data_IF_442834252654
#
_entry.id   IF_442834252654
#
_cell.length_a   1.000
_cell.length_b   1.000
_cell.length_c   1.000
_cell.angle_alpha   90.00
_cell.angle_beta   90.00
_cell.angle_gamma   90.00
#
_symmetry.space_group_name_H-M   'P 1'
#
loop_
_entity.id
_entity.type
_entity.pdbx_description
1 polymer ?
#
# COMPACT_ATOMS: atom_id res chain seq x y z
N UNK A 1 9.66 -2.66 3.80
CA UNK A 1 10.08 -2.37 2.09
C UNK A 1 9.13 -1.45 2.42
N UNK A 2 9.81 0.26 1.53
CA UNK A 2 8.79 1.14 1.04
C UNK A 2 9.25 1.92 -0.20
N UNK A 3 8.08 2.40 -0.88
CA UNK A 3 8.53 3.24 -2.00
C UNK A 3 8.73 4.30 -2.09
N UNK A 4 10.67 4.68 -2.53
CA UNK A 4 10.76 5.88 -2.60
C UNK A 4 10.15 6.93 -2.93
N UNK A 5 9.58 6.73 -3.79
CA UNK A 5 8.48 7.26 -4.38
C UNK A 5 7.07 7.73 -3.79
N UNK A 6 6.87 7.60 -2.69
CA UNK A 6 5.89 7.69 -1.51
C UNK A 6 6.91 8.81 0.17
N UNK A 7 6.79 10.22 -0.74
CA UNK A 7 7.70 11.07 0.11
C UNK A 7 7.14 11.34 1.58
N UNK A 8 5.50 11.43 1.64
CA UNK A 8 5.03 11.84 2.60
C UNK A 8 4.42 10.32 3.57
N UNK A 9 5.12 9.49 4.05
CA UNK A 9 5.55 8.29 5.00
C UNK A 9 5.77 9.92 6.29
N UNK A 10 5.03 8.59 7.59
CA UNK A 10 4.69 9.26 8.58
C UNK A 10 5.39 8.34 10.01
N UNK A 11 6.20 8.85 10.68
CA UNK A 11 6.75 7.58 12.31
C UNK A 11 5.35 7.03 12.89
N UNK A 12 4.25 7.45 12.86
CA UNK A 12 3.52 6.81 13.30
C UNK A 12 2.66 6.04 12.09
N UNK A 13 2.81 6.32 11.37
CA UNK A 13 2.71 5.05 9.99
C UNK A 13 3.07 3.28 10.57
N UNK A 14 4.52 4.28 10.44
CA UNK A 14 5.49 3.30 10.29
C UNK A 14 5.26 2.87 11.68
N UNK A 15 4.87 2.78 12.88
CA UNK A 15 4.80 2.43 14.45
C UNK A 15 3.79 1.59 13.76
N UNK A 16 2.55 1.83 13.37
CA UNK A 16 1.44 0.88 13.28
C UNK A 16 2.14 -0.25 11.97
N UNK A 17 2.37 -0.16 11.12
CA UNK A 17 3.06 -1.84 10.48
C UNK A 17 4.11 -2.48 11.34
N UNK A 18 4.98 -2.25 11.90
CA UNK A 18 5.54 -3.02 12.88
C UNK A 18 4.94 -3.59 14.02
N UNK A 19 3.66 -2.54 14.63
CA UNK A 19 2.78 -3.47 15.95
C UNK A 19 2.06 -4.60 15.05
N UNK A 20 1.68 -4.62 13.63
CA UNK A 20 1.04 -5.26 13.34
C UNK A 20 2.03 -6.62 12.43
N UNK A 21 2.71 -6.42 12.26
CA UNK A 21 3.66 -7.33 11.73
C UNK A 21 4.36 -8.36 12.70
N UNK A 22 4.55 -7.22 14.04
CA UNK A 22 5.07 -8.10 15.07
C UNK A 22 3.91 -9.48 15.53
N UNK A 23 2.39 -9.14 15.48
CA UNK A 23 1.64 -10.06 15.32
C UNK A 23 1.69 -10.77 14.69
N UNK A 24 1.46 -10.56 13.58
CA UNK A 24 0.89 -11.51 12.12
C UNK A 24 2.19 -11.69 11.08
N UNK A 25 3.60 -11.75 11.75
CA UNK A 25 4.84 -11.61 10.75
C UNK A 25 4.46 -10.83 9.77
N UNK A 26 3.32 -10.59 8.97
CA UNK A 26 3.07 -9.33 7.98
C UNK A 26 2.38 -8.28 7.69
N UNK A 27 2.41 -7.29 7.28
CA UNK A 27 1.67 -6.19 7.51
C UNK A 27 1.66 -5.79 6.39
N UNK A 28 0.49 -4.77 5.36
CA UNK A 28 0.87 -3.79 4.72
C UNK A 28 -0.23 -2.28 5.08
N UNK A 29 0.44 -1.60 4.64
CA UNK A 29 -0.25 -0.13 4.45
C UNK A 29 -1.58 0.44 3.78
N UNK A 30 -2.96 0.29 3.90
CA UNK A 30 -3.54 0.55 2.83
C UNK A 30 -4.70 1.80 3.43
N UNK A 31 -5.67 2.76 2.97
CA UNK A 31 -6.73 2.99 2.71
C UNK A 31 -7.76 2.41 1.98
N UNK A 32 -8.80 2.38 2.65
CA UNK A 32 -10.53 2.40 2.49
C UNK A 32 -10.68 3.16 0.98
N UNK A 33 -10.69 2.47 -0.31
CA UNK A 33 -11.18 3.00 -1.44
C UNK A 33 -12.42 3.73 -1.75
N UNK A 34 -12.40 4.91 -2.08
CA UNK A 34 -13.31 6.17 -2.00
C UNK A 34 -14.34 6.09 -2.67
N UNK A 35 -13.63 5.47 -4.31
CA UNK A 35 -14.31 5.60 -5.40
C UNK A 35 -15.43 4.18 -5.99
N UNK A 36 -16.34 4.31 -6.91
CA UNK A 36 -16.22 3.10 -7.25
C UNK A 36 -15.79 2.24 -8.09
N UNK A 37 -15.22 1.08 -7.83
CA UNK A 37 -13.88 0.22 -8.65
C UNK A 37 -14.68 -0.31 -9.71
N UNK A 38 -14.69 -0.20 -10.79
CA UNK A 38 -15.28 -1.22 -11.79
C UNK A 38 -13.64 -1.82 -12.37
N UNK A 39 -14.16 -3.72 -12.68
CA UNK A 39 -13.38 -3.88 -13.30
C UNK A 39 -14.15 -4.10 -14.98
N UNK A 40 -12.81 -4.24 -15.54
CA UNK A 40 -13.24 -4.05 -17.04
C UNK A 40 -12.77 -5.30 -17.63
N UNK A 41 -13.34 -5.27 -19.05
CA UNK A 41 -13.05 -5.91 -20.15
C UNK A 41 -11.74 -5.25 -21.11
N UNK A 42 -11.23 -6.34 -22.02
CA UNK A 42 -10.28 -5.08 -22.97
C UNK A 42 -10.91 -4.57 -23.72
N UNK A 43 -12.01 -4.42 -23.71
CA UNK A 43 -12.90 -4.02 -25.02
C UNK A 43 -13.52 -2.11 -23.87
N UNK A 44 -13.16 -2.52 -22.90
CA UNK A 44 -13.83 -1.29 -21.78
C UNK A 44 -14.95 -1.46 -21.44
N UNK A 45 -15.58 -2.28 -21.80
CA UNK A 45 -17.01 -3.02 -21.05
C UNK A 45 -16.89 -3.26 -19.53
N UNK A 46 -17.95 -2.80 -18.63
CA UNK A 46 -18.19 -3.09 -17.29
C UNK A 46 -18.18 -4.89 -17.27
N UNK A 47 -17.09 -5.31 -16.45
CA UNK A 47 -17.53 -6.83 -16.08
C UNK A 47 -18.18 -7.26 -14.64
N UNK A 48 -17.61 -6.25 -14.33
CA UNK A 48 -18.11 -6.21 -12.59
C UNK A 48 -17.75 -5.49 -11.94
N UNK A 49 -18.68 -4.75 -10.77
CA UNK A 49 -18.73 -4.03 -9.57
C UNK A 49 -18.24 -4.35 -8.33
N UNK A 50 -17.25 -4.53 -7.91
CA UNK A 50 -16.80 -5.38 -6.64
C UNK A 50 -17.61 -4.21 -5.47
N UNK A 51 -18.10 -4.87 -4.34
CA UNK A 51 -18.41 -4.32 -3.15
C UNK A 51 -17.32 -3.35 -2.33
N UNK A 52 -17.38 -1.67 -2.47
CA UNK A 52 -16.51 -1.32 -2.45
C UNK A 52 -15.87 -1.15 -0.62
N UNK A 53 -16.66 -1.58 0.33
CA UNK A 53 -16.62 -2.08 1.49
C UNK A 53 -15.41 -2.93 1.89
N UNK A 54 -14.99 -4.00 1.28
CA UNK A 54 -14.34 -4.82 0.71
C UNK A 54 -12.71 -4.42 0.20
N UNK A 55 -12.79 -3.17 -0.50
CA UNK A 55 -11.46 -2.78 -0.91
C UNK A 55 -10.86 -1.86 -0.54
N UNK A 56 -9.25 -2.17 -0.46
CA UNK A 56 -8.71 -0.70 0.21
C UNK A 56 -7.31 -0.72 -0.77
N UNK A 57 -6.54 0.34 -1.22
CA UNK A 57 -6.13 0.61 -2.00
C UNK A 57 -4.22 0.33 -0.73
N UNK A 58 -3.54 -0.58 -1.68
CA UNK A 58 -2.34 -1.21 -0.94
C UNK A 58 -1.69 0.25 -1.19
N UNK A 59 -0.48 0.37 0.13
CA UNK A 59 0.03 1.50 -0.05
C UNK A 59 1.58 0.56 0.52
N UNK A 60 2.64 0.91 1.00
CA UNK A 60 3.56 1.05 1.37
C UNK A 60 4.13 1.77 2.70
N UNK A 61 4.40 1.83 3.68
CA UNK A 61 5.42 0.54 4.12
C UNK A 61 4.37 -0.56 3.95
N UNK A 62 5.51 -2.12 3.51
CA UNK A 62 4.75 -3.12 3.90
C UNK A 62 6.07 -4.08 4.61
N UNK A 63 5.67 -4.37 6.00
CA UNK A 63 6.36 -5.06 7.10
C UNK A 63 6.38 -6.03 7.34
N UNK A 64 7.70 -7.03 6.98
CA UNK A 64 7.74 -8.19 7.86
C UNK A 64 8.85 -8.77 8.27
N UNK A 65 8.34 -9.74 8.76
CA UNK A 65 9.82 -10.77 9.52
C UNK A 65 10.69 -11.08 8.20
N UNK A 66 11.94 -10.95 8.56
CA UNK A 66 12.85 -10.95 7.47
C UNK A 66 13.16 -12.58 6.66
N UNK A 67 13.08 -13.59 7.23
CA UNK A 67 12.68 -14.63 7.20
C UNK A 67 11.27 -15.01 5.92
N UNK A 68 10.20 -15.11 6.53
CA UNK A 68 9.31 -15.09 5.77
C UNK A 68 9.47 -13.98 4.34
N UNK A 69 9.67 -13.13 4.25
CA UNK A 69 9.57 -12.22 3.19
C UNK A 69 10.72 -12.84 2.04
N UNK A 70 11.94 -13.14 2.57
CA UNK A 70 13.51 -14.41 1.74
C UNK A 70 12.86 -15.17 1.35
N UNK A 71 12.21 -16.18 1.95
CA UNK A 71 11.00 -17.43 1.75
C UNK A 71 9.88 -17.02 0.53
N UNK A 72 9.30 -16.27 0.82
CA UNK A 72 8.66 -15.71 0.18
C UNK A 72 9.21 -14.98 -1.62
N UNK A 73 10.08 -14.54 -1.35
CA UNK A 73 10.97 -14.13 -2.81
C UNK A 73 11.63 -15.38 -3.37
N UNK A 74 12.09 -16.17 -2.59
CA UNK A 74 12.64 -17.46 -3.20
C UNK A 74 11.48 -18.51 -3.86
N UNK A 75 10.46 -18.20 -3.50
CA UNK A 75 9.59 -19.26 -3.65
C UNK A 75 8.45 -18.43 -4.51
N UNK A 76 8.76 -17.16 -5.53
CA UNK A 76 7.63 -17.03 -6.23
C UNK A 76 8.22 -16.77 -7.54
N UNK A 77 6.96 -17.46 -7.94
CA UNK A 77 7.05 -18.06 -9.81
C UNK A 77 5.96 -17.03 -10.55
N UNK A 78 5.96 -16.18 -9.64
CA UNK A 78 4.67 -15.58 -10.61
C UNK A 78 4.95 -14.24 -10.69
N UNK A 79 4.82 -13.10 -11.15
CA UNK A 79 4.25 -11.70 -11.40
C UNK A 79 3.80 -11.18 -10.67
N UNK A 80 4.16 -10.41 -9.52
CA UNK A 80 3.18 -10.03 -8.45
C UNK A 80 3.57 -8.58 -8.45
N UNK A 81 2.46 -7.40 -8.16
CA UNK A 81 2.76 -6.10 -8.00
C UNK A 81 3.26 -5.39 -6.65
N UNK A 82 3.47 -6.36 -5.60
CA UNK A 82 3.92 -6.03 -3.97
C UNK A 82 4.37 -6.98 -3.24
N UNK A 83 4.84 -6.73 -2.54
CA UNK A 83 5.99 -7.85 -1.54
C UNK A 83 4.63 -8.68 -0.61
N UNK A 84 3.56 -8.12 -0.63
CA UNK A 84 2.71 -8.36 0.26
C UNK A 84 1.92 -9.90 -0.71
N UNK A 85 1.85 -9.73 -1.63
CA UNK A 85 1.26 -10.76 -2.95
C UNK A 85 1.71 -11.92 -3.29
N UNK A 86 3.51 -11.88 -2.78
CA UNK A 86 4.46 -12.79 -2.28
C UNK A 86 4.26 -13.70 -1.92
N UNK A 87 4.08 -12.86 -0.22
CA UNK A 87 3.95 -13.27 1.07
C UNK A 87 2.38 -14.41 1.20
N UNK A 88 1.27 -13.51 0.61
CA UNK A 88 -0.24 -14.16 0.19
C UNK A 88 0.30 -15.48 -0.41
N UNK A 89 0.92 -15.47 -1.74
CA UNK A 89 1.01 -16.56 -2.50
C UNK A 89 1.70 -17.96 -1.98
N UNK A 90 2.33 -17.42 -0.59
CA UNK A 90 2.81 -18.48 -0.17
C UNK A 90 1.87 -19.40 1.21
N UNK A 91 0.74 -18.85 0.80
CA UNK A 91 -0.50 -18.88 2.18
C UNK A 91 -0.60 -18.25 3.29
N UNK A 92 0.44 -17.18 3.47
CA UNK A 92 0.59 -16.63 5.13
C UNK A 92 -0.23 -15.20 4.69
N UNK A 93 -1.00 -15.20 5.96
CA UNK A 93 -2.03 -14.28 5.69
C UNK A 93 -1.13 -12.51 5.91
N UNK A 94 -1.79 -11.51 5.54
CA UNK A 94 -1.00 -10.37 5.38
C UNK A 94 -1.78 -9.71 6.12
N UNK A 95 -1.70 -9.03 6.89
CA UNK A 95 -2.37 -8.04 7.79
C UNK A 95 -2.07 -6.20 7.48
N UNK A 96 -3.21 -6.26 7.05
CA UNK A 96 -3.61 -4.43 6.35
C UNK A 96 -4.01 -3.70 7.79
N UNK A 97 -3.36 -2.69 8.23
CA UNK A 97 -3.30 -1.42 8.51
C UNK A 97 -3.51 -0.24 8.21
N UNK A 98 -4.04 0.56 8.56
CA UNK A 98 -4.32 2.21 7.97
C UNK A 98 -3.12 2.91 7.50
N UNK A 99 -2.98 3.26 6.81
CA UNK A 99 -2.13 4.26 6.35
C UNK A 99 -2.74 5.59 5.93
N UNK A 100 -2.37 6.21 5.07
CA UNK A 100 -3.03 7.69 5.06
C UNK A 100 -3.25 8.01 3.66
N UNK A 101 -4.35 8.90 3.19
CA UNK A 101 -4.61 9.63 2.27
C UNK A 101 -3.39 10.54 1.39
N UNK A 102 -2.69 11.37 2.52
CA UNK A 102 -1.51 11.70 1.84
C UNK A 102 -0.23 11.30 1.76
N UNK A 103 -0.49 9.90 2.04
CA UNK A 103 0.73 9.23 1.46
C UNK A 103 0.53 8.41 0.22
N UNK A 104 1.08 9.45 -0.72
CA UNK A 104 0.44 9.44 -2.54
C UNK A 104 1.94 8.56 -2.96
N UNK A 105 1.54 7.73 -4.07
CA UNK A 105 2.89 7.23 -4.94
C UNK A 105 3.03 8.80 -5.60
N UNK A 106 3.69 9.36 -5.66
CA UNK A 106 4.28 9.79 -6.88
C UNK A 106 4.85 9.16 -8.32
N UNK A 107 3.91 9.79 -9.35
CA UNK A 107 4.02 8.40 -10.63
C UNK A 107 3.65 10.03 -11.76
N UNK A 108 3.46 10.92 -11.40
CA UNK A 108 3.15 11.81 -12.04
C UNK A 108 3.18 13.28 -11.57
N UNK A 109 3.59 14.04 -12.93
CA UNK A 109 4.21 15.67 -12.34
C UNK A 109 2.98 16.27 -11.27
N UNK A 110 1.86 15.94 -11.58
CA UNK A 110 0.52 16.65 -10.94
C UNK A 110 0.85 16.07 -9.18
N UNK A 111 1.15 15.23 -9.22
CA UNK A 111 0.91 13.87 -8.09
C UNK A 111 2.56 15.07 -7.17
N UNK A 112 3.26 15.63 -7.54
CA UNK A 112 4.76 15.85 -6.84
C UNK A 112 3.90 17.00 -6.73
N UNK A 113 3.52 18.03 -7.16
CA UNK A 113 2.16 19.45 -6.86
C UNK A 113 1.63 18.88 -5.26
N UNK A 114 1.02 17.95 -5.41
CA UNK A 114 0.21 17.19 -4.41
C UNK A 114 1.26 17.02 -3.06
N UNK A 115 1.87 16.14 -3.59
CA UNK A 115 3.28 16.09 -2.25
C UNK A 115 3.98 17.03 -1.50
N UNK A 116 4.35 17.91 -2.41
CA UNK A 116 4.57 19.28 -1.96
C UNK A 116 3.74 20.01 -1.10
N UNK A 117 2.81 19.74 -1.32
CA UNK A 117 1.43 21.12 -0.39
C UNK A 117 1.39 20.07 0.88
N UNK A 118 1.25 18.51 1.02
CA UNK A 118 1.18 18.03 1.98
C UNK A 118 2.48 17.83 2.76
N UNK A 119 3.73 17.75 2.36
CA UNK A 119 4.57 18.12 3.13
C UNK A 119 4.82 19.71 3.80
N UNK A 120 4.66 20.88 2.83
CA UNK A 120 4.61 22.16 3.78
C UNK A 120 3.78 22.18 4.74
N UNK A 121 2.41 21.44 4.54
CA UNK A 121 1.47 21.66 5.43
C UNK A 121 1.80 20.99 7.07
N UNK A 122 2.44 19.44 6.95
CA UNK A 122 3.20 19.24 7.98
C UNK A 122 4.29 20.08 8.71
N UNK A 123 5.14 20.81 7.88
CA UNK A 123 6.10 21.76 7.95
C UNK A 123 5.55 22.80 9.22
N UNK A 124 4.49 23.21 8.85
CA UNK A 124 3.97 24.36 9.57
C UNK A 124 4.32 25.52 8.98
N UNK A 125 4.66 25.30 7.64
CA UNK A 125 4.80 26.48 6.35
C UNK A 125 3.19 26.82 6.21
N UNK A 126 2.83 28.13 6.22
CA UNK A 126 1.40 27.84 5.63
C UNK A 126 1.69 29.24 4.34
N UNK A 127 1.13 28.60 3.23
CA UNK A 127 1.32 29.52 2.01
C UNK A 127 0.67 30.31 2.04
#
# INVERSE_FOLDING_TARGET
VHDGARPCLDRRMLWRGLKAARKSGASAAGVPVKDTIKVVSPRRLVADTPPRARLWAAQTPQVFRYDLLLEAHRNCARTVTDDAAMVEGMGHPVRMFLGSYENLKVTTPEDLAVAEAFLRSRAGVRI
#
